data_IF_948298840893
#
_entry.id   IF_948298840893
#
_cell.length_a   1.000
_cell.length_b   1.000
_cell.length_c   1.000
_cell.angle_alpha   90.00
_cell.angle_beta   90.00
_cell.angle_gamma   90.00
#
_symmetry.space_group_name_H-M   'P 1'
#
loop_
_entity.id
_entity.type
_entity.pdbx_description
1 polymer ?
#
# COMPACT_ATOMS: atom_id res chain seq x y z
N UNK A 1 21.61 61.79 26.79
CA UNK A 1 21.17 62.08 27.91
C UNK A 1 20.08 60.31 27.73
N UNK A 2 20.28 59.61 28.82
CA UNK A 2 19.94 57.83 28.68
C UNK A 2 18.31 58.08 29.34
N UNK A 3 17.66 57.00 29.11
CA UNK A 3 16.80 56.57 30.06
C UNK A 3 15.24 57.32 29.54
N UNK A 4 14.33 55.91 29.09
CA UNK A 4 13.36 54.91 30.07
C UNK A 4 13.05 54.30 29.02
N UNK A 5 13.23 52.67 29.85
CA UNK A 5 13.00 51.47 28.90
C UNK A 5 11.43 51.26 29.55
N UNK A 6 10.08 51.15 28.58
CA UNK A 6 9.52 50.01 29.36
C UNK A 6 8.91 49.23 27.87
N UNK A 7 9.30 47.68 27.92
CA UNK A 7 9.13 46.98 27.14
C UNK A 7 7.17 46.56 27.45
N UNK A 8 6.62 46.55 26.11
CA UNK A 8 5.53 45.63 26.33
C UNK A 8 5.22 44.87 25.44
N UNK A 9 5.60 43.59 25.21
CA UNK A 9 5.28 42.43 24.63
C UNK A 9 3.32 42.34 24.20
N UNK A 10 3.58 42.17 23.03
CA UNK A 10 2.93 40.24 23.11
C UNK A 10 3.81 39.65 21.84
N UNK A 11 3.74 38.41 21.77
CA UNK A 11 4.30 37.06 21.22
C UNK A 11 3.02 37.26 19.85
N UNK A 12 3.61 37.08 18.77
CA UNK A 12 2.73 37.21 17.65
C UNK A 12 3.26 35.55 17.51
N UNK A 13 3.12 34.46 18.03
CA UNK A 13 3.16 33.55 17.55
C UNK A 13 2.52 33.04 16.41
N UNK A 14 3.61 33.26 15.31
CA UNK A 14 3.24 32.87 13.63
C UNK A 14 3.88 31.15 13.75
N UNK A 15 3.06 30.79 14.48
CA UNK A 15 3.04 29.00 13.77
C UNK A 15 2.69 28.92 12.37
N UNK A 16 3.53 29.05 11.73
CA UNK A 16 4.04 28.32 10.20
C UNK A 16 3.70 26.58 10.22
N UNK A 17 2.67 26.56 10.41
CA UNK A 17 2.31 24.79 10.40
C UNK A 17 2.97 25.02 9.09
N UNK A 18 4.24 24.40 8.60
CA UNK A 18 4.63 24.09 7.50
C UNK A 18 3.91 22.61 7.53
N UNK A 19 2.51 22.27 6.73
CA UNK A 19 2.15 21.13 6.41
C UNK A 19 3.10 20.52 4.91
N UNK A 20 4.07 19.64 5.48
CA UNK A 20 4.60 18.59 4.93
C UNK A 20 4.22 17.66 4.89
N UNK A 21 3.54 17.89 4.08
CA UNK A 21 3.10 16.79 3.38
C UNK A 21 3.74 15.94 2.68
N UNK A 22 4.57 14.88 3.67
CA UNK A 22 4.47 13.45 3.08
C UNK A 22 3.93 13.04 1.97
N UNK A 23 4.13 13.13 0.95
CA UNK A 23 3.21 12.30 0.35
C UNK A 23 3.96 11.12 0.19
N UNK A 24 2.80 10.05 1.47
CA UNK A 24 2.47 8.86 1.36
C UNK A 24 3.02 8.06 0.17
N UNK A 25 4.72 8.33 -0.43
CA UNK A 25 4.97 7.56 -1.39
C UNK A 25 4.98 6.17 -0.20
N UNK A 26 4.01 5.47 -0.05
CA UNK A 26 3.95 4.22 0.11
C UNK A 26 4.88 3.41 -1.16
N UNK A 27 6.54 3.45 -0.76
CA UNK A 27 7.00 2.35 -0.96
C UNK A 27 6.64 0.86 -0.92
N UNK A 28 5.63 0.90 -1.42
CA UNK A 28 5.02 -0.54 -1.46
C UNK A 28 6.36 -1.93 -2.06
N UNK A 29 7.46 -1.88 -0.83
CA UNK A 29 8.66 -2.63 -0.84
C UNK A 29 8.05 -4.21 -0.74
N UNK A 30 6.89 -4.60 -1.40
CA UNK A 30 6.22 -6.26 -2.01
C UNK A 30 5.83 -5.59 -3.37
N UNK A 31 5.94 -4.89 -3.91
CA UNK A 31 6.20 -4.73 -5.53
C UNK A 31 7.05 -5.57 -5.98
N UNK A 32 6.93 -6.52 -6.97
CA UNK A 32 7.45 -7.66 -7.62
C UNK A 32 8.70 -6.84 -8.76
N UNK A 33 9.33 -7.08 -8.48
CA UNK A 33 10.87 -6.05 -9.71
C UNK A 33 10.59 -6.85 -10.82
N UNK A 34 10.60 -8.15 -10.60
CA UNK A 34 10.98 -9.10 -12.20
C UNK A 34 10.13 -10.19 -12.31
N UNK A 35 9.74 -11.10 -13.25
CA UNK A 35 8.54 -11.88 -13.85
C UNK A 35 8.93 -12.83 -12.47
N UNK A 36 9.91 -13.23 -12.23
CA UNK A 36 10.24 -14.19 -11.29
C UNK A 36 9.74 -13.90 -10.05
N UNK A 37 9.99 -12.88 -9.55
CA UNK A 37 8.92 -11.95 -8.24
C UNK A 37 8.22 -12.43 -8.47
N UNK A 38 7.33 -11.94 -9.56
CA UNK A 38 5.72 -11.58 -9.56
C UNK A 38 4.58 -13.34 -9.80
N UNK A 39 5.72 -14.14 -10.65
CA UNK A 39 5.22 -15.67 -10.40
C UNK A 39 5.48 -16.22 -8.84
N UNK A 40 6.23 -15.67 -8.25
CA UNK A 40 6.25 -16.25 -6.84
C UNK A 40 5.29 -15.90 -6.14
N UNK A 41 5.26 -14.38 -5.97
CA UNK A 41 3.80 -13.87 -5.41
C UNK A 41 2.53 -13.59 -5.73
N UNK A 42 2.43 -14.79 -7.12
CA UNK A 42 1.44 -15.28 -7.40
C UNK A 42 1.06 -16.85 -6.79
N UNK A 43 2.19 -17.25 -6.99
CA UNK A 43 2.39 -19.03 -6.04
C UNK A 43 2.15 -18.57 -4.86
N UNK A 44 2.87 -17.67 -3.80
CA UNK A 44 2.35 -17.50 -2.11
C UNK A 44 1.10 -17.07 -2.11
N UNK A 45 0.74 -16.30 -3.04
CA UNK A 45 -1.06 -15.57 -3.05
C UNK A 45 -1.76 -17.11 -2.99
N UNK A 46 -1.78 -17.98 -3.62
CA UNK A 46 -2.55 -19.54 -4.06
C UNK A 46 -2.52 -20.20 -3.26
N UNK A 47 -1.19 -20.16 -2.08
CA UNK A 47 -0.90 -21.11 -1.27
C UNK A 47 -1.53 -20.25 -0.06
N UNK A 48 -2.04 -18.98 0.22
CA UNK A 48 -2.01 -18.61 1.32
C UNK A 48 -3.58 -18.69 1.40
N UNK A 49 -4.50 -18.85 0.53
CA UNK A 49 -6.17 -19.91 0.64
C UNK A 49 -5.88 -20.75 0.33
N UNK A 50 -4.94 -21.95 0.53
CA UNK A 50 -5.41 -23.46 0.75
C UNK A 50 -4.89 -23.23 2.14
N UNK A 51 -4.24 -22.35 2.70
CA UNK A 51 -4.01 -22.81 4.20
C UNK A 51 -5.61 -21.70 4.97
N UNK A 52 -6.39 -20.72 4.41
CA UNK A 52 -7.23 -20.10 4.54
C UNK A 52 -8.71 -20.46 3.99
N UNK A 53 -8.92 -21.91 3.70
CA UNK A 53 -10.40 -21.73 2.70
C UNK A 53 -11.79 -21.27 3.04
N UNK A 54 -11.64 -20.82 4.05
CA UNK A 54 -12.90 -19.85 4.64
C UNK A 54 -13.57 -18.92 3.55
N UNK A 55 -13.16 -18.58 2.93
CA UNK A 55 -13.98 -17.63 1.81
C UNK A 55 -15.33 -18.00 1.35
N UNK A 56 -15.86 -17.35 1.40
CA UNK A 56 -17.30 -17.54 1.06
C UNK A 56 -17.50 -17.71 -0.85
N UNK A 57 -18.41 -18.02 -0.96
CA UNK A 57 -18.28 -18.87 -2.69
C UNK A 57 -18.11 -17.77 -3.77
N UNK A 58 -19.05 -16.58 -3.27
CA UNK A 58 -18.49 -15.68 -3.91
C UNK A 58 -17.17 -15.01 -3.74
N UNK A 59 -16.61 -14.68 -3.01
CA UNK A 59 -15.18 -14.36 -2.57
C UNK A 59 -13.93 -14.93 -3.69
N UNK A 60 -14.60 -16.52 -3.41
CA UNK A 60 -13.66 -17.44 -4.32
C UNK A 60 -13.76 -16.69 -5.84
N UNK A 61 -14.61 -16.74 -6.10
CA UNK A 61 -14.91 -16.34 -7.71
C UNK A 61 -13.88 -15.37 -7.92
N UNK A 62 -14.34 -14.16 -7.30
CA UNK A 62 -13.94 -12.78 -7.20
C UNK A 62 -12.01 -13.00 -7.24
N UNK A 63 -12.05 -13.83 -6.02
CA UNK A 63 -10.27 -14.33 -5.66
C UNK A 63 -9.16 -14.77 -6.81
N UNK A 64 -10.18 -16.26 -7.81
CA UNK A 64 -10.16 -16.45 -8.51
C UNK A 64 -9.44 -15.65 -10.04
N UNK A 65 -10.95 -14.47 -9.99
CA UNK A 65 -10.60 -14.23 -11.36
C UNK A 65 -9.17 -12.62 -10.93
N UNK A 66 -9.12 -12.55 -9.77
CA UNK A 66 -7.93 -11.17 -9.55
C UNK A 66 -6.45 -11.96 -9.64
N UNK A 67 -6.60 -13.41 -9.32
CA UNK A 67 -5.49 -13.64 -9.02
C UNK A 67 -4.89 -13.94 -10.57
N UNK A 68 -5.57 -14.39 -11.70
CA UNK A 68 -6.02 -14.85 -12.90
C UNK A 68 -5.22 -13.36 -13.90
N UNK A 69 -5.89 -12.47 -13.60
CA UNK A 69 -5.47 -11.38 -13.68
C UNK A 69 -3.45 -10.56 -13.64
N UNK A 70 -3.72 -11.06 -12.13
CA UNK A 70 -2.64 -10.85 -11.35
C UNK A 70 -1.37 -11.67 -12.29
N UNK A 71 -1.36 -12.42 -12.78
CA UNK A 71 -0.47 -13.38 -13.59
C UNK A 71 -0.77 -13.12 -14.69
N UNK A 72 -1.11 -12.39 -15.70
CA UNK A 72 -1.38 -12.45 -17.16
C UNK A 72 -0.84 -10.94 -16.87
N UNK A 73 -0.64 -10.00 -15.61
CA UNK A 73 0.20 -9.18 -15.69
C UNK A 73 1.73 -9.28 -15.33
N UNK A 74 1.80 -10.21 -14.83
CA UNK A 74 3.20 -10.78 -14.37
C UNK A 74 3.82 -10.89 -15.74
N UNK A 75 3.01 -11.46 -16.66
CA UNK A 75 3.61 -12.27 -17.84
C UNK A 75 3.85 -10.50 -19.00
N UNK A 76 3.08 -10.18 -18.73
CA UNK A 76 3.21 -8.57 -19.06
C UNK A 76 3.98 -7.44 -19.32
N UNK A 77 4.55 -7.55 -18.23
CA UNK A 77 5.78 -7.23 -17.49
C UNK A 77 5.16 -6.03 -16.71
N UNK A 78 3.34 -5.97 -16.01
CA UNK A 78 2.95 -5.24 -15.49
C UNK A 78 2.86 -5.64 -13.88
N UNK A 79 4.11 -5.53 -13.33
CA UNK A 79 4.84 -5.67 -12.15
C UNK A 79 3.77 -5.30 -10.86
N UNK A 80 4.14 -3.83 -11.16
CA UNK A 80 3.19 -3.08 -10.03
C UNK A 80 2.03 -3.61 -9.91
N UNK A 81 1.36 -3.26 -11.01
CA UNK A 81 -0.64 -3.57 -11.38
C UNK A 81 -0.84 -5.28 -10.73
N UNK A 82 0.40 -6.28 -11.16
CA UNK A 82 0.59 -7.25 -10.47
C UNK A 82 0.38 -7.65 -9.41
N UNK A 83 1.32 -6.82 -8.16
CA UNK A 83 1.52 -6.85 -7.06
C UNK A 83 0.45 -5.87 -6.45
N UNK A 84 -0.62 -4.86 -6.60
CA UNK A 84 -1.59 -4.80 -6.21
C UNK A 84 -2.92 -5.58 -6.16
N UNK A 85 -2.64 -6.01 -7.31
CA UNK A 85 -3.65 -7.38 -7.45
C UNK A 85 -3.65 -8.47 -6.72
N UNK A 86 -2.14 -8.85 -6.38
CA UNK A 86 -2.14 -9.98 -5.26
C UNK A 86 -2.08 -9.46 -3.94
N UNK A 87 -1.87 -8.08 -3.97
CA UNK A 87 -2.62 -7.42 -2.05
C UNK A 87 -3.83 -7.33 -1.87
N UNK A 88 -4.71 -6.96 -3.11
CA UNK A 88 -6.16 -7.27 -3.08
C UNK A 88 -6.71 -9.06 -2.72
N UNK A 89 -6.32 -10.05 -3.78
CA UNK A 89 -6.51 -11.12 -3.67
C UNK A 89 -5.86 -12.06 -2.08
N UNK A 90 -4.69 -11.25 -1.41
CA UNK A 90 -4.19 -11.89 -0.28
C UNK A 90 -5.49 -11.03 0.89
N UNK A 91 -5.45 -9.89 0.54
CA UNK A 91 -6.56 -8.64 2.14
C UNK A 91 -7.89 -9.83 1.76
N UNK A 92 -8.53 -10.47 0.69
CA UNK A 92 -9.73 -11.09 0.86
C UNK A 92 -9.15 -12.31 1.24
N UNK A 93 -8.63 -12.96 1.67
CA UNK A 93 -8.10 -14.16 1.78
C UNK A 93 -8.34 -13.80 3.75
N UNK A 94 -7.49 -12.66 4.13
CA UNK A 94 -6.92 -12.76 5.35
C UNK A 94 -7.94 -11.68 6.28
N UNK A 95 -9.25 -11.24 5.72
CA UNK A 95 -10.22 -10.60 5.94
C UNK A 95 -11.20 -11.13 6.85
N UNK A 96 -11.36 -12.93 6.45
CA UNK A 96 -12.52 -13.47 7.39
C UNK A 96 -11.75 -14.15 8.59
#
# INVERSE_FOLDING_TARGET
>A
MFKNVVAFAPMVLSAAVLFSSNAVSAQDTNVPQNKTECMQAVTDTKEARASNPEIGPKAAKVYDEVVELAEKRCEQGEFVYAGELLNLARGMVASE
#
